data_IF_914346944911
#
_entry.id   IF_914346944911
#
_cell.length_a   1.000
_cell.length_b   1.000
_cell.length_c   1.000
_cell.angle_alpha   90.00
_cell.angle_beta   90.00
_cell.angle_gamma   90.00
#
_symmetry.space_group_name_H-M   'P 1'
#
loop_
_entity.id
_entity.type
_entity.pdbx_description
1 polymer ?
#
# COMPACT_ATOMS: atom_id res chain seq x y z
N UNK A 1 12.73 -8.23 8.17
CA UNK A 1 11.96 -7.12 8.18
C UNK A 1 12.48 -5.78 7.94
N UNK A 2 12.15 -4.52 7.45
CA UNK A 2 12.30 -3.27 7.50
C UNK A 2 11.52 -2.51 8.72
N UNK A 3 11.79 -1.43 9.09
CA UNK A 3 11.42 -0.91 10.10
C UNK A 3 9.86 -0.46 9.27
N UNK A 4 9.77 -0.29 8.44
CA UNK A 4 8.33 0.50 7.95
C UNK A 4 7.13 -0.69 7.51
N UNK A 5 8.19 -2.12 7.00
CA UNK A 5 6.89 -2.94 6.57
C UNK A 5 6.69 -3.80 8.33
N UNK A 6 7.06 -3.51 9.31
CA UNK A 6 6.89 -3.72 10.54
C UNK A 6 5.64 -3.24 10.86
N UNK A 7 5.94 -1.66 11.12
CA UNK A 7 5.03 -0.62 11.69
C UNK A 7 3.73 -0.74 10.66
N UNK A 8 3.69 -0.85 9.59
CA UNK A 8 2.64 -0.78 8.38
C UNK A 8 1.76 -2.16 7.92
N UNK A 9 2.61 -3.39 8.74
CA UNK A 9 1.82 -4.82 8.68
C UNK A 9 1.76 -5.05 7.05
N UNK A 10 2.92 -4.91 6.15
CA UNK A 10 3.55 -4.68 4.78
C UNK A 10 4.38 -5.87 4.25
N UNK A 11 4.49 -6.50 3.71
CA UNK A 11 5.42 -7.61 2.80
C UNK A 11 6.42 -6.46 2.40
N UNK A 12 6.09 -5.61 1.44
CA UNK A 12 7.56 -4.81 0.86
C UNK A 12 6.84 -3.27 0.92
N UNK A 13 8.22 -2.65 1.22
CA UNK A 13 8.02 -1.15 1.49
C UNK A 13 7.21 0.03 0.60
N UNK A 14 6.75 -0.41 -0.26
CA UNK A 14 6.18 0.03 -1.65
C UNK A 14 4.81 0.55 -1.31
N UNK A 15 4.97 2.09 -1.58
CA UNK A 15 3.52 3.05 -1.20
C UNK A 15 3.10 3.35 -2.38
N UNK A 16 1.90 2.78 -2.63
CA UNK A 16 1.05 3.35 -4.58
C UNK A 16 -0.24 4.23 -4.09
N UNK A 17 0.05 5.57 -4.37
CA UNK A 17 -0.73 6.76 -4.39
C UNK A 17 -1.62 6.42 -5.50
N UNK A 18 -2.78 6.19 -5.57
CA UNK A 18 -3.99 6.80 -6.58
C UNK A 18 -5.10 7.26 -6.57
N UNK A 19 -5.71 7.52 -7.64
CA UNK A 19 -7.42 8.04 -7.32
C UNK A 19 -7.98 6.53 -7.97
N UNK A 20 -7.71 5.86 -8.29
CA UNK A 20 -8.02 4.40 -8.33
C UNK A 20 -8.34 3.58 -7.38
N UNK A 21 -9.65 3.22 -6.85
CA UNK A 21 -9.99 2.28 -5.26
C UNK A 21 -9.16 0.78 -5.71
N UNK A 22 -9.40 0.61 -7.08
CA UNK A 22 -9.17 -0.75 -7.57
C UNK A 22 -7.43 -0.94 -8.03
N UNK A 23 -7.05 -0.20 -7.88
CA UNK A 23 -5.57 -0.22 -8.38
C UNK A 23 -5.08 -0.30 -6.39
N UNK A 24 -5.70 0.32 -5.49
CA UNK A 24 -4.62 0.87 -4.40
C UNK A 24 -5.43 -0.79 -3.30
N UNK A 25 -6.38 -1.29 -4.07
CA UNK A 25 -7.00 -2.57 -3.61
C UNK A 25 -6.05 -3.97 -4.15
N UNK A 26 -5.83 -3.69 -5.05
CA UNK A 26 -4.91 -4.61 -5.66
C UNK A 26 -3.45 -4.32 -5.08
N UNK A 27 -2.69 -3.42 -4.82
CA UNK A 27 -1.45 -3.12 -4.24
C UNK A 27 -1.38 -3.79 -2.88
N UNK A 28 -2.57 -3.49 -2.03
CA UNK A 28 -2.51 -4.32 -0.81
C UNK A 28 -2.93 -5.48 -0.64
N UNK A 29 -3.51 -6.31 -1.91
CA UNK A 29 -3.18 -7.76 -1.88
C UNK A 29 -1.93 -8.33 -2.67
N UNK A 30 -0.89 -7.46 -3.34
CA UNK A 30 0.37 -7.92 -3.45
C UNK A 30 1.59 -7.31 -1.96
N UNK A 31 0.98 -7.11 -1.27
CA UNK A 31 2.18 -7.00 -0.12
C UNK A 31 2.22 -5.89 -0.39
N UNK A 32 1.87 -4.62 -0.69
CA UNK A 32 2.30 -3.09 -0.36
C UNK A 32 1.14 -2.56 -0.22
N UNK A 33 1.67 -0.91 0.31
CA UNK A 33 0.28 -0.27 1.10
C UNK A 33 -0.50 0.67 -0.40
N UNK A 34 -1.51 0.09 -0.54
CA UNK A 34 -2.14 0.91 -1.40
C UNK A 34 -2.75 2.51 -0.77
N UNK A 35 -2.75 3.10 -1.42
CA UNK A 35 -3.31 4.65 -0.81
C UNK A 35 -4.13 5.45 -1.91
N UNK A 36 -5.36 5.51 -1.59
CA UNK A 36 -6.47 6.12 -2.53
C UNK A 36 -6.44 7.59 -1.81
N UNK A 37 -6.54 8.35 -2.92
CA UNK A 37 -6.35 9.62 -2.77
C UNK A 37 -7.91 10.20 -2.40
N UNK A 38 -8.24 10.94 -1.58
CA UNK A 38 -9.26 11.77 -1.22
C UNK A 38 -9.12 13.22 -1.20
N UNK A 39 -10.03 14.00 -1.74
CA UNK A 39 -10.22 15.15 -2.03
C UNK A 39 -11.12 15.86 -0.66
#
# INVERSE_FOLDING_TARGET
MNRLCEMFGIEFPIFAFTHCRDVAAAVSRAGGMGVLGAL
#
